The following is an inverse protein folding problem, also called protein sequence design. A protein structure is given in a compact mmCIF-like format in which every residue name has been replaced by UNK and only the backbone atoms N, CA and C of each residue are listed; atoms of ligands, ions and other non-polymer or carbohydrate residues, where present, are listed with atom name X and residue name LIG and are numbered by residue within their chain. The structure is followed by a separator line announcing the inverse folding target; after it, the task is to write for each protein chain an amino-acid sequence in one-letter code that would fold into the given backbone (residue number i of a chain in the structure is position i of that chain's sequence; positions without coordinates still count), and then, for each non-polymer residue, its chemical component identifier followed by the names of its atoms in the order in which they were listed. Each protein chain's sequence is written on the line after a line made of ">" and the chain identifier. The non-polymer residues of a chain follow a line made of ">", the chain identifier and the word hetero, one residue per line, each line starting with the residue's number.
data_IF_333195784688
#
_entry.id   IF_333195784688
#
_cell.length_a   1.000
_cell.length_b   1.000
_cell.length_c   1.000
_cell.angle_alpha   90.00
_cell.angle_beta   90.00
_cell.angle_gamma   90.00
#
_symmetry.space_group_name_H-M   'P 1'
#
loop_
_entity.id
_entity.type
_entity.pdbx_description
1 polymer ?
#
# COMPACT_ATOMS: atom_id res chain seq x y z
N UNK A 1 23.07 6.83 -30.38
CA UNK A 1 21.51 5.77 -30.53
C UNK A 1 20.32 6.33 -29.93
N UNK A 2 19.81 6.38 -30.76
CA UNK A 2 18.12 7.04 -30.51
C UNK A 2 17.37 5.64 -29.82
N UNK A 3 17.36 5.80 -28.46
CA UNK A 3 16.66 4.78 -27.53
C UNK A 3 15.05 4.96 -27.93
N UNK A 4 14.49 4.02 -28.29
CA UNK A 4 13.26 4.24 -29.16
C UNK A 4 12.23 3.72 -27.91
N UNK A 5 11.62 4.37 -26.88
CA UNK A 5 10.25 4.23 -26.33
C UNK A 5 9.68 3.70 -27.20
N UNK A 6 8.70 2.35 -26.72
CA UNK A 6 7.91 1.25 -27.30
C UNK A 6 6.91 1.38 -26.75
N UNK A 7 5.70 0.85 -26.75
CA UNK A 7 4.02 0.85 -26.37
C UNK A 7 3.88 -0.20 -26.87
N UNK A 8 3.61 -1.35 -26.30
CA UNK A 8 3.20 -2.56 -26.81
C UNK A 8 1.59 -3.21 -26.39
N UNK A 9 0.94 -3.65 -27.33
CA UNK A 9 0.02 -4.35 -26.43
C UNK A 9 0.28 -5.51 -27.18
N UNK A 10 -0.10 -6.80 -26.40
CA UNK A 10 0.37 -8.05 -26.36
C UNK A 10 -1.09 -9.00 -26.83
N UNK A 11 -1.46 -8.91 -27.32
CA UNK A 11 -2.66 -9.62 -27.71
C UNK A 11 -2.77 -11.06 -26.88
N UNK A 12 -1.92 -12.06 -27.20
CA UNK A 12 -2.00 -13.16 -26.23
C UNK A 12 -1.81 -13.21 -25.02
N UNK A 13 -1.82 -12.26 -23.87
CA UNK A 13 -1.80 -12.23 -22.65
C UNK A 13 -2.51 -10.80 -22.24
N UNK A 14 -3.31 -10.49 -22.72
CA UNK A 14 -3.76 -9.21 -23.28
C UNK A 14 -3.33 -8.19 -22.13
N UNK A 15 -1.53 -7.95 -22.30
CA UNK A 15 -1.20 -6.77 -21.22
C UNK A 15 -0.59 -5.42 -22.12
N UNK A 16 -0.85 -4.51 -21.89
CA UNK A 16 -0.09 -3.54 -22.13
C UNK A 16 1.35 -3.14 -21.91
N UNK A 17 2.37 -3.51 -22.34
CA UNK A 17 3.63 -2.90 -21.98
C UNK A 17 4.35 -1.39 -22.67
N UNK A 18 4.83 -0.78 -21.94
CA UNK A 18 5.78 0.41 -22.09
C UNK A 18 7.44 0.08 -21.36
N UNK A 19 8.44 0.34 -22.66
CA UNK A 19 9.54 -0.15 -22.44
C UNK A 19 10.78 0.36 -23.21
N UNK A 20 11.77 0.20 -23.41
CA UNK A 20 12.98 0.74 -24.03
C UNK A 20 13.41 -0.38 -24.62
N UNK A 21 13.10 -1.59 -24.51
CA UNK A 21 13.88 -2.88 -25.26
C UNK A 21 13.34 -3.56 -26.63
N UNK A 22 13.71 -4.05 -27.39
CA UNK A 22 12.84 -5.04 -28.30
C UNK A 22 13.03 -6.81 -27.91
N UNK A 23 14.03 -6.96 -26.84
CA UNK A 23 14.13 -7.93 -26.80
C UNK A 23 14.31 -8.81 -24.99
N UNK A 24 13.75 -7.34 -24.23
CA UNK A 24 13.95 -7.04 -22.61
C UNK A 24 12.51 -6.61 -21.83
N UNK A 25 11.53 -7.32 -21.50
CA UNK A 25 10.38 -7.28 -20.80
C UNK A 25 10.89 -6.63 -19.38
N UNK A 26 11.49 -5.57 -19.22
CA UNK A 26 12.12 -4.58 -18.28
C UNK A 26 10.83 -3.58 -17.90
N UNK A 27 10.06 -3.75 -17.67
CA UNK A 27 8.59 -2.51 -17.00
C UNK A 27 7.58 -2.86 -16.59
N UNK A 28 6.61 -2.19 -16.60
CA UNK A 28 5.72 -2.30 -16.32
C UNK A 28 4.72 -2.59 -16.95
N UNK A 29 3.07 -3.62 -16.89
CA UNK A 29 2.40 -4.16 -17.48
C UNK A 29 1.24 -3.56 -16.97
N UNK A 30 0.22 -3.69 -17.72
CA UNK A 30 -1.40 -3.28 -17.51
C UNK A 30 -2.12 -4.39 -18.04
N UNK A 31 -2.63 -5.74 -17.32
CA UNK A 31 -3.30 -6.53 -17.76
C UNK A 31 -4.99 -6.26 -17.81
N UNK A 32 -5.73 -6.78 -18.67
CA UNK A 32 -6.95 -6.54 -18.97
C UNK A 32 -7.67 -7.01 -17.71
N UNK A 33 -7.67 -7.27 -16.51
CA UNK A 33 -7.90 -7.74 -15.39
C UNK A 33 -7.65 -6.29 -14.67
N UNK A 34 -7.30 -5.30 -15.23
CA UNK A 34 -6.77 -4.40 -13.80
C UNK A 34 -5.50 -4.41 -13.44
N UNK A 35 -4.32 -5.68 -13.51
CA UNK A 35 -3.45 -5.33 -12.44
C UNK A 35 -2.58 -4.89 -13.13
N UNK A 36 -1.62 -4.19 -12.35
CA UNK A 36 -0.67 -3.60 -12.51
C UNK A 36 0.78 -4.76 -12.09
N UNK A 37 1.59 -4.61 -13.03
CA UNK A 37 2.67 -5.71 -12.14
C UNK A 37 4.20 -4.68 -13.29
N UNK A 38 5.00 -4.43 -12.12
CA UNK A 38 6.13 -3.93 -12.61
C UNK A 38 7.38 -4.94 -11.98
N UNK A 39 8.59 -5.41 -13.02
CA UNK A 39 9.45 -5.46 -12.81
C UNK A 39 10.88 -5.47 -11.87
N UNK A 40 10.70 -4.33 -11.14
CA UNK A 40 11.59 -3.84 -10.17
C UNK A 40 10.66 -2.71 -9.29
N UNK A 41 11.45 -2.93 -8.20
CA UNK A 41 10.68 -1.67 -7.36
C UNK A 41 9.59 -0.37 -7.63
N UNK A 42 8.70 -0.43 -6.99
CA UNK A 42 7.57 0.52 -7.20
C UNK A 42 7.85 1.89 -6.58
N UNK A 43 8.24 2.91 -6.96
CA UNK A 43 8.82 3.73 -5.80
C UNK A 43 7.46 5.13 -6.15
N UNK A 44 7.55 5.96 -5.04
CA UNK A 44 6.50 7.12 -4.89
C UNK A 44 7.46 8.48 -4.59
N UNK A 45 7.75 9.70 -5.27
CA UNK A 45 8.00 10.36 -4.40
C UNK A 45 7.57 10.96 -2.92
N UNK A 46 8.46 11.40 -1.79
CA UNK A 46 8.58 11.05 -0.45
C UNK A 46 8.81 12.52 -0.12
N UNK A 47 9.43 13.19 -0.76
CA UNK A 47 10.66 14.12 -0.09
C UNK A 47 9.97 15.49 0.69
N UNK A 48 10.72 15.68 1.25
CA UNK A 48 9.49 16.74 2.94
C UNK A 48 9.62 17.51 2.07
N UNK A 49 10.44 18.16 1.08
CA UNK A 49 10.54 19.59 0.39
C UNK A 49 8.99 19.63 -0.55
N UNK A 50 8.13 18.45 -0.58
CA UNK A 50 7.14 18.32 -1.23
C UNK A 50 6.22 18.66 -0.56
N UNK A 51 6.09 18.41 0.65
CA UNK A 51 4.79 18.15 2.06
C UNK A 51 5.35 18.98 3.21
N UNK A 52 3.89 19.56 2.82
CA UNK A 52 3.54 20.64 4.41
C UNK A 52 2.47 19.99 5.97
N UNK A 53 2.77 20.95 6.53
CA UNK A 53 1.76 20.08 8.06
C UNK A 53 2.23 19.09 8.22
N UNK A 54 3.91 18.72 8.37
CA UNK A 54 4.09 17.56 8.84
C UNK A 54 4.13 16.97 10.11
N UNK A 55 3.23 15.86 10.69
CA UNK A 55 3.11 14.94 11.78
C UNK A 55 2.97 13.51 12.01
N UNK A 56 3.44 13.36 13.12
CA UNK A 56 3.49 11.97 13.70
C UNK A 56 1.84 10.98 13.48
N UNK A 57 2.22 10.27 12.56
CA UNK A 57 0.48 9.63 12.95
C UNK A 57 0.28 9.03 14.02
N UNK A 58 -1.09 8.80 14.39
CA UNK A 58 -1.48 7.88 15.69
C UNK A 58 -1.05 6.68 15.42
N UNK A 59 -0.33 5.58 15.63
CA UNK A 59 -0.28 4.35 15.72
C UNK A 59 -1.28 3.35 15.99
N UNK A 60 -2.25 3.86 16.98
CA UNK A 60 -3.54 3.07 17.79
C UNK A 60 -4.26 3.17 16.92
N UNK A 61 -4.88 3.87 15.31
CA UNK A 61 -5.25 3.82 14.70
C UNK A 61 -5.12 2.28 13.72
N UNK A 62 -4.36 1.74 13.11
CA UNK A 62 -3.64 0.50 12.65
C UNK A 62 -4.51 -0.77 13.83
N UNK A 63 -4.50 -0.66 14.71
CA UNK A 63 -4.98 -1.59 15.54
C UNK A 63 -6.46 -1.61 15.44
N UNK A 64 -7.01 -0.39 14.59
CA UNK A 64 -8.68 -0.71 14.11
C UNK A 64 -8.70 -1.00 13.11
N UNK A 65 -8.24 -1.22 12.30
CA UNK A 65 -8.22 -1.56 10.89
C UNK A 65 -7.60 -3.32 10.65
N UNK A 66 -8.88 -3.86 10.09
CA UNK A 66 -8.83 -5.21 9.64
C UNK A 66 -8.43 -5.81 8.58
N UNK A 67 -7.50 -6.80 8.63
CA UNK A 67 -6.76 -7.88 7.32
C UNK A 67 -8.24 -8.47 6.59
N UNK A 68 -8.43 -8.87 5.47
CA UNK A 68 -9.43 -9.98 5.52
C UNK A 68 -8.57 -10.41 4.15
N UNK A 69 -9.33 -11.94 4.02
CA UNK A 69 -9.29 -12.59 3.09
C UNK A 69 -10.74 -12.58 2.04
N UNK A 70 -10.54 -12.72 0.59
CA UNK A 70 -12.00 -12.33 -0.04
C UNK A 70 -12.02 -13.17 -1.34
N UNK A 71 -12.97 -13.43 -1.96
CA UNK A 71 -12.46 -13.99 -3.48
C UNK A 71 -13.44 -12.85 -4.14
N UNK A 72 -12.22 -12.12 -5.20
CA UNK A 72 -12.80 -11.59 -6.43
C UNK A 72 -13.17 -11.78 -7.70
N UNK A 73 -13.80 -11.92 -8.64
CA UNK A 73 -13.65 -12.70 -9.79
C UNK A 73 -13.60 -14.07 -9.89
N UNK A 74 -13.54 -14.34 -9.07
CA UNK A 74 -13.36 -16.19 -8.84
C UNK A 74 -12.11 -16.51 -8.31
N UNK A 75 -11.33 -15.54 -8.06
CA UNK A 75 -9.79 -15.31 -7.43
C UNK A 75 -9.60 -15.12 -6.10
N UNK A 76 -9.02 -16.19 -5.03
CA UNK A 76 -8.71 -15.83 -3.98
C UNK A 76 -7.99 -14.67 -3.54
N UNK A 77 -8.15 -13.70 -2.50
CA UNK A 77 -7.16 -12.49 -2.48
C UNK A 77 -7.41 -12.33 -1.05
N UNK A 78 -6.08 -11.22 -0.73
CA UNK A 78 -6.31 -10.47 0.50
C UNK A 78 -6.43 -8.82 0.82
N UNK A 79 -6.13 -8.79 1.95
CA UNK A 79 -6.29 -7.38 1.56
C UNK A 79 -6.92 -6.62 3.18
N UNK A 80 -7.58 -5.20 2.66
CA UNK A 80 -8.54 -4.81 3.89
C UNK A 80 -9.35 -4.20 3.09
N UNK A 81 -10.79 -3.80 3.35
CA UNK A 81 -11.68 -2.90 3.17
C UNK A 81 -12.07 -1.68 3.02
N UNK A 82 -12.10 -1.16 1.81
CA UNK A 82 -12.04 0.06 1.74
C UNK A 82 -13.44 1.35 2.63
N UNK A 83 -14.16 0.64 2.89
CA UNK A 83 -15.17 1.30 3.53
C UNK A 83 -15.25 0.99 5.35
N UNK A 84 -14.38 0.30 5.92
CA UNK A 84 -13.40 0.05 6.84
C UNK A 84 -12.32 0.96 7.74
N UNK A 85 -11.59 0.94 6.57
CA UNK A 85 -10.22 1.84 6.40
C UNK A 85 -10.80 3.34 6.55
N UNK A 86 -11.71 3.80 5.86
CA UNK A 86 -12.21 5.05 5.10
C UNK A 86 -12.67 5.64 6.95
N UNK A 87 -13.09 4.86 7.70
CA UNK A 87 -13.92 4.90 9.23
C UNK A 87 -12.52 5.54 10.09
N UNK A 88 -11.63 4.73 9.89
CA UNK A 88 -10.30 4.84 10.65
C UNK A 88 -9.60 5.94 10.31
N UNK A 89 -9.12 6.18 8.91
CA UNK A 89 -8.20 7.07 8.25
C UNK A 89 -8.79 7.17 6.52
N UNK A 90 -9.56 8.26 6.71
CA UNK A 90 -10.11 8.82 5.64
C UNK A 90 -9.36 8.96 4.16
N UNK A 91 -7.97 9.46 4.36
CA UNK A 91 -7.16 9.99 3.68
C UNK A 91 -6.58 9.00 3.13
N UNK A 92 -6.43 7.50 3.39
CA UNK A 92 -6.12 6.51 2.89
C UNK A 92 -6.89 6.37 1.48
N UNK A 93 -8.71 6.34 1.51
CA UNK A 93 -9.40 6.20 0.66
C UNK A 93 -9.49 7.31 -0.74
N UNK A 94 -9.74 6.71 -1.57
CA UNK A 94 -10.30 7.15 -2.54
C UNK A 94 -11.25 6.93 -3.12
N UNK A 95 -12.44 7.64 -3.74
CA UNK A 95 -13.68 7.15 -4.23
C UNK A 95 -13.85 7.42 -5.87
N UNK A 96 -13.93 6.42 -6.65
CA UNK A 96 -14.23 6.84 -7.90
C UNK A 96 -15.48 7.70 -8.19
N UNK A 97 -15.26 8.28 -9.09
CA UNK A 97 -16.73 9.50 -9.55
C UNK A 97 -17.39 8.35 -10.75
N UNK A 98 -17.80 7.22 -10.49
CA UNK A 98 -18.75 6.15 -11.00
C UNK A 98 -20.01 6.00 -10.23
N UNK A 99 -21.04 5.30 -11.14
CA UNK A 99 -21.85 5.05 -10.34
C UNK A 99 -22.42 4.19 -9.18
N UNK A 100 -21.11 2.99 -8.86
CA UNK A 100 -21.13 2.25 -7.69
C UNK A 100 -20.09 3.76 -6.52
N UNK A 101 -19.96 4.66 -7.12
CA UNK A 101 -18.90 5.55 -5.78
C UNK A 101 -18.02 4.31 -5.39
N UNK A 102 -16.98 3.64 -6.43
CA UNK A 102 -15.89 2.59 -6.16
C UNK A 102 -15.13 3.31 -5.04
N UNK A 103 -14.71 2.26 -4.33
CA UNK A 103 -13.90 2.57 -2.95
C UNK A 103 -12.46 2.43 -3.56
N UNK A 104 -11.21 3.00 -3.77
CA UNK A 104 -9.66 2.36 -3.67
C UNK A 104 -8.68 2.70 -2.40
N UNK A 105 -7.81 2.02 -2.17
CA UNK A 105 -6.89 2.21 -0.88
C UNK A 105 -5.73 2.41 -1.48
N UNK A 106 -5.19 3.89 -0.80
CA UNK A 106 -3.67 4.13 -0.93
C UNK A 106 -2.54 2.98 -0.15
N UNK A 107 -2.21 1.42 -0.62
CA UNK A 107 -2.00 0.36 0.13
C UNK A 107 -0.68 0.42 0.65
N UNK A 108 0.40 1.49 -0.07
CA UNK A 108 1.68 2.06 0.13
C UNK A 108 1.42 2.85 1.33
N UNK A 109 0.38 3.68 1.45
CA UNK A 109 0.69 4.92 2.68
C UNK A 109 0.49 4.36 4.04
N UNK A 110 -0.35 2.66 3.97
CA UNK A 110 -0.64 2.15 5.54
C UNK A 110 0.67 1.72 6.05
N UNK A 111 1.85 2.15 5.34
CA UNK A 111 3.32 1.70 6.29
C UNK A 111 3.29 2.59 6.96
N UNK A 112 2.82 3.76 6.83
CA UNK A 112 3.04 4.86 7.68
C UNK A 112 2.20 4.79 8.91
N UNK A 113 1.23 4.08 9.06
CA UNK A 113 0.36 3.58 10.40
C UNK A 113 0.70 2.28 10.69
N UNK A 114 1.59 1.55 10.01
CA UNK A 114 2.12 0.65 10.69
C UNK A 114 3.31 0.45 11.48
N UNK A 115 4.32 1.67 10.89
CA UNK A 115 5.21 2.05 11.40
C UNK A 115 4.85 2.31 13.09
N UNK A 116 4.10 3.85 12.84
CA UNK A 116 4.00 4.26 14.51
C UNK A 116 3.48 3.19 15.42
N UNK A 117 2.39 2.06 14.91
CA UNK A 117 2.22 0.85 15.65
C UNK A 117 3.18 0.25 16.27
N UNK A 118 4.10 -0.29 14.97
CA UNK A 118 4.75 -1.04 15.95
C UNK A 118 5.99 -0.29 17.17
N UNK A 119 5.91 1.24 17.15
CA UNK A 119 6.70 2.06 17.89
C UNK A 119 5.82 2.24 19.22
N UNK A 120 4.91 2.21 18.81
CA UNK A 120 3.68 2.30 20.39
C UNK A 120 3.92 1.11 21.58
N UNK A 121 3.80 -0.36 20.18
CA UNK A 121 3.66 -1.55 20.91
C UNK A 121 5.20 -2.11 21.41
N UNK A 122 6.37 -1.48 20.97
CA UNK A 122 7.56 -1.63 21.63
C UNK A 122 7.68 -0.68 23.04
N UNK A 123 7.08 0.56 23.03
CA UNK A 123 7.32 1.73 24.26
C UNK A 123 6.37 0.76 25.32
N UNK A 124 4.82 -0.05 24.95
CA UNK A 124 4.19 -0.45 25.91
C UNK A 124 4.84 -1.48 26.41
N UNK A 125 5.99 -2.36 25.65
CA UNK A 125 6.89 -4.25 26.00
C UNK A 125 7.81 -3.57 27.07
N UNK A 126 8.34 -2.14 26.78
CA UNK A 126 9.36 -1.53 27.51
C UNK A 126 8.76 -1.14 28.90
N UNK A 127 7.47 -0.82 28.81
CA UNK A 127 7.42 0.05 30.06
C UNK A 127 6.89 -1.53 31.00
N UNK A 128 6.22 -2.72 30.44
CA UNK A 128 6.14 -3.52 30.68
C UNK A 128 6.98 -4.47 31.38
N UNK A 129 7.80 -4.55 31.12
CA UNK A 129 9.39 -5.41 31.43
C UNK A 129 9.75 -4.13 32.76
N UNK A 130 10.14 -2.91 32.18
CA UNK A 130 10.74 -2.17 33.65
C UNK A 130 9.40 -2.36 35.07
N UNK A 131 8.56 -2.81 34.50
CA UNK A 131 7.19 -2.69 35.88
C UNK A 131 7.60 -3.94 36.21
N UNK A 132 8.18 -5.29 35.61
CA UNK A 132 8.08 -6.73 35.89
C UNK A 132 9.41 -6.53 36.66
N UNK A 133 10.61 -6.42 35.92
CA UNK A 133 11.39 -6.13 36.97
C UNK A 133 11.78 -5.42 38.29
N UNK A 134 11.04 -4.30 38.73
CA UNK A 134 10.67 -3.78 39.83
C UNK A 134 10.28 -4.22 40.59
N UNK A 135 8.84 -5.15 40.51
CA UNK A 135 8.38 -6.39 40.86
C UNK A 135 9.02 -7.41 41.54
N UNK A 136 9.99 -7.86 40.67
CA UNK A 136 10.96 -9.08 41.04
C UNK A 136 12.26 -8.53 42.35
N UNK A 137 12.13 -7.12 41.81
CA UNK A 137 13.36 -7.10 42.94
C UNK A 137 13.29 -6.44 44.30
N UNK A 138 11.94 -6.52 44.73
CA UNK A 138 11.16 -6.58 45.72
C UNK A 138 10.92 -7.87 46.63
#
# INVERSE_FOLDING_TARGET
>A
SSQAFRMTYHSGNNSFVMGHDENSYTGFSFASGGNFTASGDVTAYSDERLKENIQTLDGKKALQMRGVSFTKDGVKSSGVIAQEIEKVAPELVLTADDEMQTKSVAYGNLVGYLIETVKDLKSEIDELKERLDNDISK
#
